data_IF_130661232591
#
_entry.id   IF_130661232591
#
_cell.length_a   1.000
_cell.length_b   1.000
_cell.length_c   1.000
_cell.angle_alpha   90.00
_cell.angle_beta   90.00
_cell.angle_gamma   90.00
#
_symmetry.space_group_name_H-M   'P 1'
#
loop_
_entity.id
_entity.type
_entity.pdbx_description
1 polymer ?
#
# COMPACT_ATOMS: atom_id res chain seq x y z
N UNK A 1 21.30 -5.98 -36.69
CA UNK A 1 20.37 -5.68 -35.51
C UNK A 1 20.82 -4.97 -34.76
N UNK A 2 20.25 -3.08 -34.71
CA UNK A 2 20.76 -1.96 -34.31
C UNK A 2 21.10 -2.38 -32.72
N UNK A 3 21.79 -1.56 -32.10
CA UNK A 3 21.85 -2.08 -30.55
C UNK A 3 20.91 -0.97 -30.21
N UNK A 4 20.38 -1.13 -29.17
CA UNK A 4 19.42 -1.01 -28.31
C UNK A 4 19.78 0.48 -27.53
N UNK A 5 18.86 1.66 -27.95
CA UNK A 5 19.48 2.94 -27.57
C UNK A 5 18.67 2.73 -26.18
N UNK A 6 19.28 2.88 -24.73
CA UNK A 6 19.35 3.06 -23.55
C UNK A 6 19.13 4.43 -23.63
N UNK A 7 18.10 4.76 -23.02
CA UNK A 7 18.19 6.46 -22.50
C UNK A 7 19.47 6.65 -21.04
N UNK A 8 19.80 7.97 -20.94
CA UNK A 8 20.95 8.08 -19.67
C UNK A 8 20.18 8.04 -18.88
N UNK A 9 20.12 7.23 -17.76
CA UNK A 9 19.69 7.72 -16.64
C UNK A 9 20.59 7.93 -15.48
N UNK A 10 20.73 8.84 -14.48
CA UNK A 10 21.55 9.29 -13.46
C UNK A 10 21.20 8.27 -12.04
N UNK A 11 21.96 7.67 -11.71
CA UNK A 11 22.23 6.71 -10.85
C UNK A 11 22.92 7.15 -9.49
N UNK A 12 22.96 7.22 -8.53
CA UNK A 12 23.60 7.64 -7.27
C UNK A 12 24.96 7.05 -7.02
N UNK A 13 25.71 7.25 -6.06
CA UNK A 13 27.25 6.71 -5.85
C UNK A 13 26.97 5.36 -5.73
N UNK A 14 27.73 4.38 -6.06
CA UNK A 14 28.06 3.10 -6.08
C UNK A 14 28.62 2.70 -5.41
N UNK A 15 29.73 3.69 -4.71
CA UNK A 15 30.98 2.75 -4.24
C UNK A 15 30.31 1.94 -2.69
N UNK A 16 31.01 1.09 -2.06
CA UNK A 16 31.04 0.96 -0.74
C UNK A 16 32.17 0.84 -0.46
N UNK A 17 32.35 0.99 0.91
CA UNK A 17 33.05 0.64 2.22
C UNK A 17 33.39 -0.77 2.60
N UNK A 18 34.47 -1.24 2.80
CA UNK A 18 34.48 -2.77 3.19
C UNK A 18 35.59 -3.15 4.43
N UNK A 19 35.19 -3.52 5.42
CA UNK A 19 36.07 -3.88 6.67
C UNK A 19 36.06 -5.25 6.86
N UNK A 20 37.10 -5.84 7.15
CA UNK A 20 36.66 -7.19 7.64
C UNK A 20 37.36 -6.92 9.53
N UNK A 21 36.61 -7.87 10.10
CA UNK A 21 36.66 -8.22 11.41
C UNK A 21 37.14 -9.43 11.77
N UNK A 22 37.46 -9.21 12.80
CA UNK A 22 38.56 -10.49 13.44
C UNK A 22 38.34 -11.85 12.92
N UNK A 23 36.66 -12.10 12.43
CA UNK A 23 36.30 -13.38 12.64
C UNK A 23 36.24 -13.89 11.25
N UNK A 24 36.97 -13.05 10.11
CA UNK A 24 36.50 -13.19 8.81
C UNK A 24 35.29 -12.67 8.51
N UNK A 25 34.68 -12.08 9.17
CA UNK A 25 33.26 -11.14 8.75
C UNK A 25 33.68 -9.94 7.98
N UNK A 26 32.87 -9.62 6.82
CA UNK A 26 32.90 -8.59 6.35
C UNK A 26 31.76 -7.79 6.34
N UNK A 27 32.10 -6.41 6.49
CA UNK A 27 31.57 -5.52 7.09
C UNK A 27 31.01 -4.56 5.78
N UNK A 28 30.20 -4.19 5.09
CA UNK A 28 29.76 -3.54 3.68
C UNK A 28 29.02 -2.34 4.03
N UNK A 29 29.61 -1.20 3.82
CA UNK A 29 28.65 0.22 4.14
C UNK A 29 28.87 0.95 3.08
N UNK A 30 27.67 1.35 2.47
CA UNK A 30 27.43 2.71 1.29
C UNK A 30 28.40 3.99 1.65
N UNK A 31 29.00 4.01 0.55
CA UNK A 31 30.39 5.49 0.79
C UNK A 31 29.41 6.59 1.46
N UNK A 32 28.22 6.72 0.61
CA UNK A 32 27.64 7.67 1.20
C UNK A 32 26.35 7.60 2.35
N UNK A 33 26.46 8.30 3.21
CA UNK A 33 25.96 8.51 4.12
C UNK A 33 24.27 8.79 4.28
N UNK A 34 22.99 8.35 4.84
CA UNK A 34 21.96 8.63 4.43
C UNK A 34 21.83 9.80 4.87
N UNK A 35 20.94 10.63 4.09
CA UNK A 35 20.37 12.12 4.08
C UNK A 35 18.91 12.42 5.19
N UNK A 36 18.78 13.26 5.08
CA UNK A 36 17.84 13.59 6.05
C UNK A 36 16.65 13.01 5.12
N UNK A 37 15.32 12.49 5.90
CA UNK A 37 14.16 12.07 5.09
C UNK A 37 13.27 12.66 5.96
N UNK A 38 11.85 12.11 5.52
CA UNK A 38 10.65 12.46 6.43
C UNK A 38 10.35 11.79 7.49
N UNK A 39 9.58 12.59 8.39
CA UNK A 39 9.50 11.79 9.48
C UNK A 39 8.43 10.68 9.52
N UNK A 40 7.16 10.73 7.94
CA UNK A 40 6.02 9.95 8.30
C UNK A 40 6.44 10.11 6.63
N UNK A 41 5.36 8.92 6.25
CA UNK A 41 5.65 8.98 4.40
C UNK A 41 3.98 10.09 4.34
N UNK A 42 3.04 10.72 5.29
CA UNK A 42 1.98 11.21 4.85
C UNK A 42 2.81 12.70 4.57
N UNK A 43 3.48 12.83 5.25
CA UNK A 43 4.31 14.40 4.89
C UNK A 43 4.58 14.57 3.68
N UNK A 44 5.04 13.69 2.44
CA UNK A 44 5.32 13.39 1.08
C UNK A 44 3.86 13.80 0.71
N UNK A 45 2.77 12.85 0.97
CA UNK A 45 1.72 12.97 0.22
C UNK A 45 0.41 14.37 0.84
N UNK A 46 1.10 15.22 1.65
CA UNK A 46 0.52 16.29 2.02
C UNK A 46 0.68 17.28 1.07
N UNK A 47 2.54 16.91 1.39
CA UNK A 47 3.48 17.97 -0.22
C UNK A 47 2.85 17.83 -1.47
N UNK A 48 2.44 16.40 -1.98
CA UNK A 48 2.11 16.37 -3.38
C UNK A 48 0.74 16.90 -3.27
N UNK A 49 -0.32 17.10 -2.35
CA UNK A 49 -1.20 17.68 -2.31
C UNK A 49 -1.60 19.09 -2.74
N UNK A 50 -0.72 19.83 -1.82
CA UNK A 50 -0.27 21.26 -1.82
C UNK A 50 0.55 21.67 -2.93
N UNK A 51 1.13 20.94 -4.08
CA UNK A 51 2.10 21.59 -4.84
C UNK A 51 1.86 21.30 -6.37
N UNK A 52 1.36 19.69 -6.71
CA UNK A 52 0.55 19.40 -7.96
C UNK A 52 -0.59 18.44 -7.57
N UNK A 53 -1.84 19.23 -6.96
CA UNK A 53 -3.22 18.68 -6.95
C UNK A 53 -3.61 18.04 -7.36
N UNK A 54 -3.50 18.14 -9.29
CA UNK A 54 -4.56 17.88 -10.15
C UNK A 54 -3.23 16.48 -11.04
N UNK A 55 -1.96 16.42 -10.45
CA UNK A 55 -1.37 14.94 -10.40
C UNK A 55 -2.22 13.68 -10.06
N UNK A 56 -2.76 12.65 -10.74
CA UNK A 56 -2.61 11.56 -10.51
C UNK A 56 -2.20 10.67 -10.09
N UNK A 57 -2.16 10.45 -8.66
CA UNK A 57 -1.70 9.96 -7.88
C UNK A 57 -1.76 8.59 -8.20
N UNK A 58 -3.46 7.81 -8.44
CA UNK A 58 -3.54 6.45 -8.62
C UNK A 58 -4.57 6.55 -9.51
N UNK A 59 -4.79 5.41 -10.31
CA UNK A 59 -5.39 4.81 -11.26
C UNK A 59 -5.61 3.68 -11.50
N UNK A 60 -7.53 3.37 -11.87
CA UNK A 60 -7.68 2.04 -12.14
C UNK A 60 -8.49 2.04 -13.18
N UNK A 61 -8.96 0.80 -13.94
CA UNK A 61 -9.93 0.45 -14.54
C UNK A 61 -10.94 0.48 -14.19
N UNK A 62 -12.06 1.09 -14.82
CA UNK A 62 -13.55 0.64 -14.24
C UNK A 62 -13.61 -0.56 -15.28
N UNK A 63 -14.72 -1.48 -14.43
CA UNK A 63 -14.91 -2.42 -14.86
C UNK A 63 -16.27 -2.60 -15.25
N UNK A 64 -16.69 -2.49 -16.76
CA UNK A 64 -17.65 -2.73 -16.65
C UNK A 64 -19.22 -3.50 -16.48
N UNK A 65 -20.54 -3.73 -16.52
CA UNK A 65 -21.57 -4.06 -16.61
C UNK A 65 -20.90 -6.01 -17.02
N UNK A 66 -20.62 -5.79 -17.63
CA UNK A 66 -20.32 -7.23 -18.95
C UNK A 66 -19.06 -7.82 -18.14
N UNK A 67 -18.88 -7.17 -17.54
CA UNK A 67 -17.26 -7.85 -17.02
C UNK A 67 -15.88 -7.20 -17.13
N UNK A 68 -15.83 -6.46 -18.72
CA UNK A 68 -14.78 -5.92 -19.57
C UNK A 68 -14.30 -4.88 -18.60
N UNK A 69 -13.10 -4.66 -18.84
CA UNK A 69 -12.05 -3.40 -18.46
C UNK A 69 -12.31 -2.04 -18.98
N UNK A 70 -13.36 -0.97 -19.22
CA UNK A 70 -13.35 0.08 -19.66
C UNK A 70 -11.69 1.24 -19.12
N UNK A 71 -12.68 2.47 -19.53
CA UNK A 71 -11.19 3.76 -19.10
C UNK A 71 -10.69 3.64 -17.62
N UNK A 72 -10.24 4.33 -17.60
CA UNK A 72 -9.01 5.15 -16.39
C UNK A 72 -9.82 5.62 -15.78
N UNK A 73 -10.10 4.93 -14.24
CA UNK A 73 -10.63 6.22 -13.14
C UNK A 73 -9.26 6.65 -12.63
N UNK A 74 -9.02 7.69 -12.31
CA UNK A 74 -8.00 8.39 -11.51
C UNK A 74 -8.66 9.67 -10.64
N UNK A 75 -7.50 9.81 -9.40
CA UNK A 75 -7.56 9.81 -8.43
C UNK A 75 -6.24 11.02 -8.43
N UNK A 76 -6.41 12.31 -8.32
CA UNK A 76 -5.55 12.81 -7.89
C UNK A 76 -4.89 13.10 -6.51
N UNK A 77 -3.59 13.93 -6.24
CA UNK A 77 -3.19 13.67 -5.00
C UNK A 77 -3.82 14.64 -4.12
N UNK A 78 -5.03 16.19 -4.68
CA UNK A 78 -5.37 16.33 -4.09
C UNK A 78 -6.90 15.49 -3.35
N UNK A 79 -7.34 14.76 -4.02
CA UNK A 79 -8.49 13.63 -3.87
C UNK A 79 -8.09 12.86 -2.88
N UNK A 80 -6.93 11.93 -2.82
CA UNK A 80 -6.32 11.08 -2.32
C UNK A 80 -6.57 11.67 -1.01
N UNK A 81 -5.47 12.99 -0.94
CA UNK A 81 -5.48 13.55 0.38
C UNK A 81 -6.85 14.25 1.41
N UNK A 82 -7.53 14.49 0.42
CA UNK A 82 -8.81 14.66 1.30
C UNK A 82 -9.79 13.46 1.74
N UNK A 83 -9.47 12.15 0.79
CA UNK A 83 -10.22 11.20 1.32
C UNK A 83 -9.51 10.54 2.07
N UNK A 84 -7.69 10.51 2.52
CA UNK A 84 -7.56 10.00 3.37
C UNK A 84 -7.78 10.65 4.93
N UNK A 85 -7.78 12.04 4.36
CA UNK A 85 -8.60 13.04 5.74
C UNK A 85 -9.83 12.55 6.48
N UNK A 86 -10.93 12.47 5.54
CA UNK A 86 -12.03 11.83 5.94
C UNK A 86 -11.60 10.83 6.54
N UNK A 87 -11.22 9.41 6.00
CA UNK A 87 -11.40 8.36 6.42
C UNK A 87 -10.47 8.19 7.52
N UNK A 88 -9.18 9.25 8.13
CA UNK A 88 -8.81 9.26 9.01
C UNK A 88 -9.55 9.73 9.99
N UNK A 89 -10.60 10.49 10.07
CA UNK A 89 -11.15 10.86 10.99
C UNK A 89 -12.36 9.93 11.52
N UNK A 90 -12.90 9.40 10.27
CA UNK A 90 -14.02 8.26 10.91
C UNK A 90 -13.23 7.08 11.25
N UNK A 91 -11.95 7.03 11.65
CA UNK A 91 -11.15 5.93 12.30
C UNK A 91 -10.82 6.42 13.47
N UNK A 92 -10.62 7.69 13.86
CA UNK A 92 -10.34 8.42 15.06
C UNK A 92 -11.90 8.21 15.73
N UNK A 93 -12.64 8.93 15.20
CA UNK A 93 -14.06 8.59 15.88
C UNK A 93 -14.59 7.71 16.24
N UNK A 94 -13.93 6.26 15.91
CA UNK A 94 -14.09 4.49 16.38
C UNK A 94 -13.08 3.76 17.57
N UNK A 95 -11.80 5.53 18.11
CA UNK A 95 -11.41 5.26 19.14
C UNK A 95 -10.39 4.14 18.39
N UNK A 96 -10.19 4.12 17.06
CA UNK A 96 -8.86 3.16 16.44
C UNK A 96 -7.44 3.74 17.02
N UNK A 97 -6.58 2.50 17.30
CA UNK A 97 -5.23 3.10 18.01
C UNK A 97 -4.38 1.96 17.29
N UNK A 98 -3.02 1.89 17.61
CA UNK A 98 -1.90 1.03 17.09
C UNK A 98 -2.24 0.05 18.13
N UNK A 99 -3.10 -0.43 19.11
CA UNK A 99 -3.37 -1.64 19.67
C UNK A 99 -4.71 -2.24 18.92
N UNK A 100 -5.22 -1.82 18.12
CA UNK A 100 -6.64 -2.02 17.16
C UNK A 100 -6.57 -1.29 15.93
N UNK A 101 -5.73 -2.43 15.25
CA UNK A 101 -5.33 -2.07 13.74
C UNK A 101 -6.27 -2.18 12.75
N UNK A 102 -6.62 -1.67 11.26
CA UNK A 102 -7.12 -2.25 10.68
C UNK A 102 -6.78 -3.51 9.60
N UNK A 103 -7.44 -4.40 9.77
CA UNK A 103 -7.48 -5.32 8.48
C UNK A 103 -7.82 -5.45 7.58
N UNK A 104 -6.86 -5.44 5.89
CA UNK A 104 -7.64 -5.19 4.66
C UNK A 104 -7.64 -6.41 4.00
N UNK A 105 -8.75 -6.75 3.60
CA UNK A 105 -9.25 -8.03 2.53
C UNK A 105 -9.44 -7.58 1.89
N UNK A 106 -8.40 -7.45 0.46
CA UNK A 106 -8.54 -6.83 -0.88
C UNK A 106 -7.35 -6.84 -1.19
N UNK A 107 -7.42 -7.23 -2.66
CA UNK A 107 -6.26 -7.27 -3.84
C UNK A 107 -6.28 -5.69 -3.84
N UNK A 108 -5.09 -5.95 -4.72
CA UNK A 108 -5.10 -3.89 -4.60
C UNK A 108 -5.68 -3.18 -5.22
N UNK A 109 -6.19 -2.51 -4.83
CA UNK A 109 -7.32 -1.76 -5.33
C UNK A 109 -7.28 0.03 -4.77
N UNK A 110 -8.39 0.69 -5.30
CA UNK A 110 -8.38 2.46 -4.86
C UNK A 110 -8.58 2.65 -3.26
N UNK A 111 -9.91 1.65 -3.13
CA UNK A 111 -10.12 1.94 -1.69
C UNK A 111 -9.33 1.14 -0.78
N UNK A 112 -8.39 -0.18 -1.12
CA UNK A 112 -7.76 -0.36 -0.42
C UNK A 112 -6.00 0.71 -0.18
N UNK A 113 -5.97 1.42 -1.25
CA UNK A 113 -5.37 2.73 -1.38
C UNK A 113 -5.69 3.77 -0.19
N UNK A 114 -6.95 4.26 -0.67
CA UNK A 114 -7.13 5.37 0.38
C UNK A 114 -7.26 5.06 1.75
N UNK A 115 -8.02 3.54 2.44
CA UNK A 115 -8.20 3.11 3.59
C UNK A 115 -6.41 2.83 4.19
N UNK A 116 -5.35 2.77 3.64
CA UNK A 116 -4.36 2.59 3.84
C UNK A 116 -3.78 3.97 3.96
N UNK A 117 -3.99 5.02 3.42
CA UNK A 117 -3.65 6.56 3.51
C UNK A 117 -4.04 6.81 4.46
N UNK A 118 -5.21 6.43 4.72
CA UNK A 118 -5.89 7.36 5.70
C UNK A 118 -5.62 6.37 7.33
N UNK A 119 -5.31 5.53 7.19
CA UNK A 119 -4.39 4.81 8.67
C UNK A 119 -3.64 5.51 9.31
N UNK A 120 -2.40 5.78 8.01
CA UNK A 120 -1.11 6.43 8.28
C UNK A 120 -1.29 7.46 8.50
N UNK A 121 -2.79 8.48 8.47
CA UNK A 121 -3.16 9.76 8.26
C UNK A 121 -3.83 9.64 10.00
N UNK A 122 -4.43 8.56 10.00
CA UNK A 122 -4.83 8.57 11.95
C UNK A 122 -3.92 7.85 12.48
N UNK A 123 -2.47 7.63 12.24
CA UNK A 123 -1.53 7.21 13.05
C UNK A 123 -1.83 5.38 13.43
N UNK A 124 -2.73 4.94 12.80
CA UNK A 124 -3.44 3.81 13.31
C UNK A 124 -2.92 2.20 11.95
N UNK A 125 -2.14 1.27 12.57
CA UNK A 125 -1.63 0.38 12.00
C UNK A 125 -2.05 -0.10 10.94
N UNK A 126 -1.95 -0.95 9.52
CA UNK A 126 -2.66 -1.70 8.65
C UNK A 126 -2.17 -2.64 8.21
N UNK A 127 -2.83 -3.82 8.02
CA UNK A 127 -2.22 -5.13 7.83
C UNK A 127 -3.32 -5.20 6.10
N UNK A 128 -2.66 -5.18 5.04
CA UNK A 128 -3.18 -6.36 4.11
C UNK A 128 -2.92 -7.32 4.35
N UNK A 129 -4.19 -8.57 4.79
CA UNK A 129 -3.98 -9.64 4.28
C UNK A 129 -3.92 -9.97 3.02
N UNK A 130 -3.20 -11.42 2.66
CA UNK A 130 -3.03 -12.08 1.63
C UNK A 130 -4.83 -12.55 0.82
N UNK A 131 -4.77 -12.02 -0.07
CA UNK A 131 -6.37 -12.28 -1.09
C UNK A 131 -6.88 -13.73 -0.84
N UNK A 132 -5.24 -14.97 -1.14
CA UNK A 132 -5.30 -16.22 -0.80
C UNK A 132 -5.87 -16.99 0.26
N UNK A 133 -5.80 -16.02 1.79
CA UNK A 133 -6.11 -16.31 2.80
C UNK A 133 -7.52 -16.97 3.14
N UNK A 134 -8.42 -15.50 2.16
CA UNK A 134 -9.69 -15.50 2.09
C UNK A 134 -10.43 -16.44 1.17
N UNK A 135 -9.87 -16.45 -0.23
CA UNK A 135 -10.83 -16.56 -1.41
C UNK A 135 -10.04 -17.99 -1.91
N UNK A 136 -8.50 -18.53 -1.60
CA UNK A 136 -8.46 -19.80 -1.83
C UNK A 136 -8.47 -21.19 -0.16
N UNK A 137 -7.87 -20.45 0.53
CA UNK A 137 -8.45 -20.96 1.44
C UNK A 137 -9.64 -21.71 2.26
N UNK A 138 -9.29 -22.98 2.65
CA UNK A 138 -11.14 -23.62 3.08
C UNK A 138 -11.18 -23.80 4.54
N UNK A 139 -10.29 -23.66 5.18
CA UNK A 139 -10.19 -23.57 6.73
C UNK A 139 -9.54 -22.19 7.25
N UNK A 140 -9.83 -21.32 6.59
CA UNK A 140 -9.27 -19.86 6.64
C UNK A 140 -8.03 -20.10 8.16
N UNK A 141 -7.12 -20.84 8.59
CA UNK A 141 -6.51 -21.06 9.77
C UNK A 141 -5.35 -19.84 9.52
N UNK A 142 -4.95 -19.40 8.23
CA UNK A 142 -4.14 -18.46 8.63
C UNK A 142 -4.82 -17.19 8.81
N UNK A 143 -5.98 -16.93 8.49
CA UNK A 143 -6.72 -15.67 8.23
C UNK A 143 -7.15 -15.53 9.75
N UNK A 144 -7.45 -16.61 10.57
CA UNK A 144 -7.77 -16.98 12.04
C UNK A 144 -6.63 -15.81 12.93
N UNK A 145 -5.51 -16.54 12.26
CA UNK A 145 -4.35 -16.38 13.03
C UNK A 145 -3.74 -14.84 12.60
N UNK A 146 -3.96 -14.30 11.83
CA UNK A 146 -3.59 -12.67 12.20
C UNK A 146 -4.52 -12.24 12.57
N UNK A 147 -5.76 -12.61 12.61
CA UNK A 147 -6.81 -11.70 13.10
C UNK A 147 -6.48 -11.61 15.04
N UNK A 148 -6.65 -12.86 15.19
CA UNK A 148 -6.14 -13.41 16.94
C UNK A 148 -4.64 -12.85 17.16
N UNK A 149 -3.79 -12.15 15.77
CA UNK A 149 -2.01 -11.77 16.56
C UNK A 149 -2.61 -10.02 16.65
N UNK A 150 -3.44 -9.64 15.89
CA UNK A 150 -3.24 -7.94 15.46
C UNK A 150 -4.84 -7.90 16.45
N UNK A 151 -5.95 -8.53 16.95
CA UNK A 151 -6.58 -8.38 17.77
C UNK A 151 -7.80 -6.52 16.67
N UNK A 152 -7.98 -6.66 15.84
CA UNK A 152 -8.32 -5.71 14.95
C UNK A 152 -9.54 -4.75 15.22
N UNK A 153 -9.63 -3.29 15.44
CA UNK A 153 -10.96 -2.91 15.58
C UNK A 153 -11.66 -2.88 14.19
N UNK A 154 -11.44 -2.92 13.05
CA UNK A 154 -11.58 -2.62 11.95
C UNK A 154 -11.31 -3.85 10.68
N UNK A 155 -11.91 -4.64 10.16
CA UNK A 155 -12.21 -5.29 9.13
C UNK A 155 -12.81 -4.50 7.99
N UNK A 156 -11.65 -4.61 6.79
CA UNK A 156 -12.35 -4.03 5.69
C UNK A 156 -12.37 -4.93 4.30
N UNK A 157 -13.52 -5.18 3.63
CA UNK A 157 -13.24 -6.53 2.57
C UNK A 157 -13.98 -5.38 1.50
N UNK A 158 -13.13 -5.63 -0.01
CA UNK A 158 -13.37 -5.21 -1.17
C UNK A 158 -14.67 -5.64 -1.64
N UNK A 159 -15.26 -7.01 -0.94
CA UNK A 159 -16.16 -7.70 -1.94
C UNK A 159 -16.51 -8.78 -1.17
N UNK A 160 -18.02 -8.46 -0.47
CA UNK A 160 -18.74 -9.74 0.01
C UNK A 160 -19.43 -10.65 -0.26
N UNK A 161 -19.22 -10.96 -1.79
CA UNK A 161 -19.23 -12.27 -2.78
C UNK A 161 -18.40 -13.25 -2.75
N UNK A 162 -16.95 -12.45 -2.79
CA UNK A 162 -15.62 -13.42 -2.36
C UNK A 162 -15.10 -13.50 -1.11
N UNK A 163 -15.10 -12.58 0.11
CA UNK A 163 -14.34 -12.18 1.42
C UNK A 163 -15.55 -12.72 2.20
N UNK A 164 -16.82 -12.73 2.13
CA UNK A 164 -18.10 -13.33 3.05
C UNK A 164 -17.57 -14.25 3.46
N UNK A 165 -18.11 -15.00 2.78
CA UNK A 165 -17.40 -16.73 3.90
C UNK A 165 -16.21 -16.38 4.77
N UNK A 166 -15.16 -16.21 4.38
CA UNK A 166 -14.12 -15.80 4.95
C UNK A 166 -14.67 -14.97 6.35
N UNK A 167 -15.15 -13.54 6.14
CA UNK A 167 -15.21 -12.92 7.38
C UNK A 167 -16.40 -13.69 7.94
N UNK A 168 -17.52 -14.47 7.55
CA UNK A 168 -18.37 -15.33 8.59
C UNK A 168 -17.29 -16.48 9.59
N UNK A 169 -16.61 -16.97 8.77
CA UNK A 169 -15.90 -17.97 9.50
C UNK A 169 -14.86 -17.72 10.65
N UNK A 170 -14.00 -16.82 10.36
CA UNK A 170 -12.74 -15.95 11.10
C UNK A 170 -13.35 -14.52 11.57
N UNK A 171 -13.94 -13.64 11.04
CA UNK A 171 -14.21 -12.25 11.61
C UNK A 171 -15.21 -12.46 13.04
N UNK A 172 -14.51 -12.14 13.71
CA UNK A 172 -15.40 -11.52 15.33
C UNK A 172 -16.87 -10.96 14.99
N UNK A 173 -17.82 -11.65 15.71
CA UNK A 173 -19.37 -10.85 15.76
C UNK A 173 -18.88 -9.35 16.47
N UNK A 174 -18.24 -8.95 17.10
CA UNK A 174 -17.89 -7.51 17.39
C UNK A 174 -17.18 -6.78 16.72
N UNK A 175 -16.39 -7.59 16.15
CA UNK A 175 -15.46 -6.49 14.90
C UNK A 175 -16.31 -5.78 13.72
N UNK A 176 -15.74 -4.57 13.59
CA UNK A 176 -16.82 -4.07 12.63
C UNK A 176 -16.02 -4.11 11.30
N UNK A 177 -17.38 -4.33 10.05
CA UNK A 177 -16.55 -4.64 8.97
C UNK A 177 -17.40 -3.36 7.88
N UNK A 178 -16.50 -3.45 7.09
CA UNK A 178 -16.09 -1.80 6.59
C UNK A 178 -16.52 -2.99 4.77
N UNK A 179 -17.17 -2.98 4.13
CA UNK A 179 -17.43 -3.34 2.60
C UNK A 179 -17.50 -2.18 1.70
N UNK A 180 -16.95 -2.48 0.52
CA UNK A 180 -16.93 -1.78 -0.33
C UNK A 180 -18.15 -1.77 -1.38
N UNK A 181 -18.09 -3.11 -1.61
CA UNK A 181 -19.47 -3.94 -2.23
C UNK A 181 -20.14 -4.84 -1.92
N UNK A 182 -21.48 -5.09 -1.76
CA UNK A 182 -22.11 -6.57 -1.43
C UNK A 182 -22.38 -6.40 -0.11
N UNK A 183 -23.49 -7.74 0.24
CA UNK A 183 -24.37 -7.30 1.22
C UNK A 183 -23.58 -8.84 2.36
N UNK A 184 -23.76 -9.13 3.62
CA UNK A 184 -23.16 -10.54 4.16
C UNK A 184 -24.21 -11.01 4.84
N UNK A 185 -25.37 -11.84 4.90
CA UNK A 185 -26.68 -12.11 5.43
C UNK A 185 -26.17 -12.59 7.31
N UNK A 186 -27.22 -11.62 7.15
CA UNK A 186 -26.94 -11.75 9.27
C UNK A 186 -25.91 -11.01 9.94
N UNK A 187 -25.13 -9.96 9.26
CA UNK A 187 -24.33 -9.30 9.64
C UNK A 187 -24.36 -7.73 9.39
N UNK A 188 -24.24 -6.68 10.30
CA UNK A 188 -24.36 -5.70 10.30
C UNK A 188 -23.17 -5.10 9.25
N UNK A 189 -23.16 -4.33 8.35
CA UNK A 189 -21.61 -4.17 7.59
C UNK A 189 -22.15 -2.52 7.64
N UNK A 190 -20.44 -1.86 7.57
CA UNK A 190 -20.65 -0.46 6.90
C UNK A 190 -20.42 -0.11 5.94
N UNK A 191 -20.79 0.76 4.74
CA UNK A 191 -20.45 1.19 3.63
C UNK A 191 -19.02 1.80 3.33
N UNK A 192 -18.39 1.60 3.00
CA UNK A 192 -16.83 2.47 2.58
C UNK A 192 -17.26 3.77 2.09
N UNK A 193 -18.24 3.86 1.41
CA UNK A 193 -18.39 5.43 1.01
C UNK A 193 -18.36 6.04 2.32
N UNK A 194 -19.50 5.75 3.49
CA UNK A 194 -19.56 6.23 4.56
C UNK A 194 -18.22 6.77 5.64
N UNK A 195 -17.30 6.21 5.29
CA UNK A 195 -15.73 6.98 5.58
C UNK A 195 -15.55 7.84 4.68
N UNK A 196 -15.43 8.08 3.21
CA UNK A 196 -15.24 9.47 2.52
C UNK A 196 -15.97 10.45 2.51
N UNK A 197 -17.15 10.64 3.20
CA UNK A 197 -18.03 11.27 3.31
C UNK A 197 -18.26 12.40 5.02
N UNK A 198 -16.95 11.19 5.47
CA UNK A 198 -16.76 11.82 7.47
C UNK A 198 -16.66 13.05 7.47
N UNK A 199 -16.72 14.22 7.93
CA UNK A 199 -16.39 15.26 7.93
C UNK A 199 -15.24 15.77 9.23
N UNK A 200 -14.12 16.23 8.56
CA UNK A 200 -12.68 16.51 9.04
C UNK A 200 -12.83 17.51 10.38
N UNK A 201 -12.36 17.08 11.27
CA UNK A 201 -12.08 18.07 12.51
C UNK A 201 -11.26 17.97 12.90
N UNK A 202 -10.33 19.11 13.58
CA UNK A 202 -8.76 19.33 14.52
C UNK A 202 -8.49 18.12 14.76
N UNK A 203 -9.24 16.88 15.18
CA UNK A 203 -8.65 15.66 15.69
C UNK A 203 -7.98 15.18 14.69
N UNK A 204 -8.16 14.80 13.69
CA UNK A 204 -7.23 14.35 12.12
C UNK A 204 -5.95 15.02 12.74
N UNK A 205 -5.64 16.54 12.84
CA UNK A 205 -4.49 17.24 12.38
C UNK A 205 -3.38 16.65 14.18
N UNK A 206 -4.53 16.38 15.11
CA UNK A 206 -3.92 16.42 16.32
C UNK A 206 -3.08 15.07 16.26
N UNK A 207 -4.07 13.46 15.52
CA UNK A 207 -3.87 12.27 15.06
C UNK A 207 -2.54 12.29 14.54
N UNK A 208 -2.35 13.03 12.76
CA UNK A 208 -1.09 13.09 12.33
C UNK A 208 0.50 13.74 13.17
N UNK A 209 -0.16 14.68 13.83
CA UNK A 209 0.82 15.22 14.80
C UNK A 209 1.56 14.47 15.80
N UNK A 210 0.78 13.28 16.70
CA UNK A 210 1.03 11.86 17.19
C UNK A 210 1.91 11.45 16.67
N UNK A 211 1.66 11.39 15.20
CA UNK A 211 2.54 9.89 14.49
C UNK A 211 3.87 10.10 14.66
N UNK A 212 4.65 9.35 15.39
CA UNK A 212 6.35 9.86 14.75
C UNK A 212 7.20 8.59 14.00
N UNK A 213 8.51 8.54 13.93
CA UNK A 213 9.22 7.75 13.49
C UNK A 213 9.24 6.33 13.73
N UNK A 214 8.97 6.19 14.32
CA UNK A 214 8.76 4.90 15.37
C UNK A 214 7.32 4.45 15.67
N UNK A 215 6.29 5.11 15.29
CA UNK A 215 4.99 5.06 14.70
C UNK A 215 4.82 3.96 13.68
N UNK A 216 3.56 2.52 14.46
CA UNK A 216 3.65 1.60 13.26
C UNK A 216 2.60 1.89 12.47
N UNK A 217 3.11 1.65 11.19
CA UNK A 217 2.60 2.59 10.22
C UNK A 217 1.67 1.06 9.57
N UNK A 218 2.18 -0.27 9.20
CA UNK A 218 1.68 -1.51 9.25
C UNK A 218 2.07 -2.37 9.52
N UNK A 219 1.32 -3.79 9.35
CA UNK A 219 1.66 -5.17 9.46
C UNK A 219 1.81 -5.84 8.09
N UNK A 220 3.22 -6.54 7.74
CA UNK A 220 3.16 -7.89 6.71
C UNK A 220 3.05 -9.00 7.07
N UNK A 221 2.26 -9.76 7.03
CA UNK A 221 2.74 -10.92 7.40
C UNK A 221 3.47 -11.95 6.18
N UNK A 222 4.47 -12.62 6.89
CA UNK A 222 5.24 -13.64 6.14
C UNK A 222 4.81 -14.90 6.06
N UNK A 223 4.61 -15.50 4.89
CA UNK A 223 4.92 -16.78 4.91
C UNK A 223 6.81 -17.42 5.41
N UNK A 224 6.52 -17.41 6.46
CA UNK A 224 7.68 -18.17 7.15
C UNK A 224 7.93 -20.03 6.98
N UNK A 225 8.98 -20.29 7.51
CA UNK A 225 9.39 -21.29 7.11
C UNK A 225 8.52 -22.85 8.41
N UNK A 226 7.67 -21.68 9.13
CA UNK A 226 6.87 -21.97 10.55
C UNK A 226 5.40 -22.35 9.45
N UNK A 227 4.82 -23.37 9.61
CA UNK A 227 3.08 -23.28 9.43
C UNK A 227 2.65 -22.34 9.51
N UNK A 228 2.84 -21.32 9.72
CA UNK A 228 1.93 -19.75 10.39
C UNK A 228 2.44 -18.92 9.92
N UNK A 229 1.61 -17.52 9.08
CA UNK A 229 2.77 -16.69 8.58
C UNK A 229 2.91 -15.57 10.05
N UNK A 230 4.05 -15.05 10.13
CA UNK A 230 4.60 -13.82 11.03
C UNK A 230 4.49 -12.81 10.74
N UNK A 231 3.75 -11.79 11.78
CA UNK A 231 3.66 -10.20 11.30
C UNK A 231 5.17 -9.67 11.25
N UNK A 232 5.27 -8.99 10.37
CA UNK A 232 6.53 -8.04 10.24
C UNK A 232 6.09 -6.91 10.91
N UNK A 233 6.77 -5.87 11.54
CA UNK A 233 6.51 -4.58 11.89
C UNK A 233 7.34 -3.42 10.74
N UNK A 234 6.35 -2.78 10.17
CA UNK A 234 6.93 -1.68 9.56
C UNK A 234 6.75 -0.33 10.12
N UNK A 235 7.68 0.31 10.95
CA UNK A 235 7.40 1.91 11.27
C UNK A 235 7.47 2.76 10.19
N UNK A 236 6.71 3.74 10.70
CA UNK A 236 7.13 5.15 9.95
C UNK A 236 8.55 5.39 8.98
N UNK A 237 9.62 5.18 9.84
CA UNK A 237 11.29 5.35 10.11
C UNK A 237 11.42 4.50 9.27
N UNK A 238 11.06 3.08 9.53
CA UNK A 238 11.71 1.65 8.35
C UNK A 238 11.09 2.48 6.78
N UNK A 239 9.97 3.16 6.64
CA UNK A 239 9.85 3.08 4.84
C UNK A 239 10.43 3.99 5.05
N UNK A 240 9.90 5.68 5.51
CA UNK A 240 10.49 6.58 4.93
C UNK A 240 12.75 6.66 4.45
N UNK A 241 12.94 5.33 5.66
CA UNK A 241 14.39 5.58 5.07
C UNK A 241 14.49 4.52 4.06
N UNK A 242 14.23 3.93 3.64
CA UNK A 242 13.84 2.66 2.34
C UNK A 242 14.32 3.80 1.37
N UNK A 243 12.71 5.35 1.23
CA UNK A 243 12.81 5.38 -0.03
C UNK A 243 13.61 6.48 0.07
N UNK A 244 14.21 7.13 1.10
CA UNK A 244 15.41 7.87 0.74
C UNK A 244 16.32 7.28 0.18
N UNK A 245 17.14 5.97 0.51
CA UNK A 245 17.70 5.51 0.02
C UNK A 245 18.00 4.86 -1.48
N UNK A 246 16.40 4.49 -1.72
CA UNK A 246 16.15 4.74 -2.87
C UNK A 246 15.98 6.09 -4.12
N UNK A 247 16.07 7.14 -3.68
CA UNK A 247 16.04 8.37 -4.08
C UNK A 247 17.56 9.19 -4.02
N UNK A 248 18.54 8.10 -2.74
CA UNK A 248 19.67 8.81 -3.45
C UNK A 248 20.61 7.64 -4.22
N UNK A 249 20.01 6.64 -4.59
CA UNK A 249 20.56 5.15 -5.20
C UNK A 249 20.01 5.27 -6.95
N UNK A 250 18.65 6.34 -6.67
CA UNK A 250 18.13 6.49 -7.99
C UNK A 250 17.78 7.81 -7.90
N UNK A 251 18.55 8.81 -8.18
CA UNK A 251 18.15 10.24 -8.09
C UNK A 251 17.40 11.02 -9.49
N UNK A 252 17.07 10.28 -10.49
CA UNK A 252 16.59 10.27 -11.56
C UNK A 252 14.63 10.10 -11.16
N UNK A 253 14.64 9.30 -10.18
CA UNK A 253 12.95 9.41 -9.48
C UNK A 253 12.55 10.88 -9.18
N UNK A 254 13.66 12.02 -8.63
CA UNK A 254 13.20 12.82 -8.45
C UNK A 254 13.12 14.04 -9.54
N UNK A 255 13.89 13.67 -10.63
CA UNK A 255 14.05 14.36 -11.75
C UNK A 255 12.96 14.43 -12.72
N UNK A 256 12.27 13.21 -12.80
CA UNK A 256 11.11 12.44 -13.27
C UNK A 256 10.24 11.78 -12.57
N UNK A 257 9.18 11.96 -11.80
CA UNK A 257 8.22 11.49 -10.97
C UNK A 257 8.13 10.13 -11.41
N UNK A 258 8.09 8.87 -10.82
CA UNK A 258 7.86 7.51 -11.25
C UNK A 258 6.31 7.34 -11.80
N UNK A 259 6.22 6.86 -12.80
CA UNK A 259 4.92 6.28 -13.66
C UNK A 259 4.95 4.74 -13.39
N UNK A 260 3.89 4.23 -12.95
CA UNK A 260 3.79 2.40 -12.53
C UNK A 260 3.01 2.03 -13.07
N UNK A 261 2.78 0.57 -14.06
CA UNK A 261 2.45 -0.05 -14.32
C UNK A 261 1.86 -1.38 -13.44
N UNK A 262 1.43 -1.73 -12.16
CA UNK A 262 1.84 -2.37 -11.25
C UNK A 262 0.75 -3.72 -10.59
N UNK A 263 0.85 -4.76 -11.12
CA UNK A 263 0.20 -5.73 -10.44
C UNK A 263 0.65 -6.60 -9.25
N UNK A 264 2.11 -6.02 -8.39
CA UNK A 264 2.74 -7.04 -7.20
C UNK A 264 1.93 -6.54 -6.17
N UNK A 265 1.24 -7.69 -5.08
CA UNK A 265 0.14 -7.55 -4.19
C UNK A 265 0.77 -6.47 -3.06
N UNK A 266 0.06 -5.69 -2.54
CA UNK A 266 0.43 -4.78 -1.42
C UNK A 266 0.39 -5.48 0.17
N UNK A 267 0.29 -6.43 0.08
CA UNK A 267 0.80 -7.56 1.31
C UNK A 267 1.85 -8.15 1.18
N UNK A 268 2.54 -7.84 0.13
CA UNK A 268 4.20 -8.04 0.18
C UNK A 268 5.22 -6.79 -0.48
N UNK A 269 5.92 -6.84 1.01
CA UNK A 269 7.16 -5.75 0.61
C UNK A 269 7.27 -5.11 -0.81
N UNK A 270 7.68 -5.99 -2.03
CA UNK A 270 7.68 -5.40 -3.18
C UNK A 270 6.71 -4.26 -3.36
N UNK A 271 5.58 -4.75 -3.59
CA UNK A 271 4.67 -4.08 -3.94
C UNK A 271 4.17 -2.86 -2.67
N UNK A 272 3.73 -3.45 -1.84
CA UNK A 272 3.29 -2.36 -0.76
C UNK A 272 4.22 -1.64 -0.36
N UNK A 273 5.67 -2.03 0.14
CA UNK A 273 7.01 -0.69 0.43
C UNK A 273 7.48 -0.39 -0.43
N UNK A 274 8.29 -0.77 -1.53
CA UNK A 274 8.84 -0.45 -2.50
C UNK A 274 8.39 0.50 -3.94
N UNK A 275 7.12 -0.34 -4.72
CA UNK A 275 6.25 0.54 -5.46
C UNK A 275 5.25 1.68 -4.92
N UNK A 276 4.56 0.97 -4.25
CA UNK A 276 3.68 2.29 -3.43
C UNK A 276 4.32 3.32 -3.00
N UNK A 277 4.94 2.97 -1.83
CA UNK A 277 5.85 4.01 -1.33
C UNK A 277 6.72 4.84 -2.47
N UNK A 278 7.11 4.17 -3.26
CA UNK A 278 7.92 5.11 -4.52
C UNK A 278 7.01 6.45 -4.70
N UNK A 279 5.64 6.10 -5.14
CA UNK A 279 4.48 6.87 -5.72
C UNK A 279 4.43 7.69 -4.77
N UNK A 280 4.19 7.16 -3.50
CA UNK A 280 3.89 8.78 -2.78
C UNK A 280 5.05 9.64 -2.23
N UNK A 281 6.55 8.74 -2.08
CA UNK A 281 7.66 10.09 -1.78
C UNK A 281 8.28 10.55 -2.90
N UNK A 282 7.95 10.08 -4.13
CA UNK A 282 8.59 11.16 -5.51
C UNK A 282 7.37 11.42 -6.03
N UNK A 283 5.65 11.68 -5.40
CA UNK A 283 5.09 12.48 -6.19
C UNK A 283 4.65 11.94 -7.86
N UNK A 284 4.85 10.10 -8.05
CA UNK A 284 4.51 9.30 -9.09
C UNK A 284 2.87 9.44 -9.46
N UNK A 285 3.05 8.31 -10.17
CA UNK A 285 1.48 7.55 -10.43
C UNK A 285 1.85 6.63 -10.80
N UNK A 286 0.72 5.58 -9.85
CA UNK A 286 0.45 4.26 -10.12
C UNK A 286 -0.70 4.17 -10.40
N UNK A 287 -0.40 3.12 -11.72
CA UNK A 287 -1.93 2.32 -12.58
C UNK A 287 -1.55 1.52 -11.87
N UNK A 288 -2.74 0.68 -11.26
CA UNK A 288 -3.36 -0.66 -10.32
C UNK A 288 -3.47 -1.47 -11.94
N UNK A 289 -2.61 -2.34 -11.98
CA UNK A 289 -2.31 -3.30 -13.13
C UNK A 289 -3.60 -4.69 -12.71
N UNK A 290 -4.75 -4.44 -13.46
CA UNK A 290 -5.59 -6.41 -13.22
C UNK A 290 -4.74 -6.96 -13.98
N UNK A 291 -3.84 -6.79 -14.99
CA UNK A 291 -2.82 -7.86 -15.56
C UNK A 291 -2.37 -8.57 -14.40
N UNK A 292 -1.21 -10.23 -14.58
CA UNK A 292 -1.00 -10.86 -14.00
C UNK A 292 0.19 -11.12 -14.74
N UNK A 293 1.54 -12.00 -14.42
CA UNK A 293 2.29 -12.62 -15.55
C UNK A 293 1.44 -14.09 -15.39
N UNK A 294 0.53 -14.33 -16.27
CA UNK A 294 -0.48 -15.73 -16.44
C UNK A 294 -0.86 -15.49 -17.68
N UNK A 295 -1.11 -16.52 -18.46
CA UNK A 295 -1.58 -17.28 -19.93
C UNK A 295 -2.53 -16.16 -20.29
N UNK A 296 -3.94 -16.06 -18.66
CA UNK A 296 -5.00 -15.37 -18.96
C UNK A 296 -5.20 -14.00 -19.08
N UNK A 297 -4.01 -13.79 -18.05
CA UNK A 297 -4.04 -11.88 -17.93
C UNK A 297 -2.94 -11.05 -18.58
N UNK A 298 -1.87 -11.95 -18.87
CA UNK A 298 -0.87 -11.26 -19.51
C UNK A 298 -1.48 -9.90 -20.58
N UNK A 299 -2.32 -10.73 -21.78
CA UNK A 299 -3.00 -9.47 -22.27
C UNK A 299 -3.16 -8.26 -22.02
N UNK A 300 -3.83 -8.24 -20.51
CA UNK A 300 -4.09 -6.98 -20.20
C UNK A 300 -2.70 -6.16 -19.32
N UNK A 301 -2.05 -6.80 -18.87
CA UNK A 301 -1.02 -6.05 -18.75
C UNK A 301 -0.10 -5.31 -19.80
N UNK A 302 -0.07 -6.36 -21.12
CA UNK A 302 0.79 -5.63 -22.41
C UNK A 302 -0.40 -4.39 -22.85
N UNK A 303 -1.67 -4.81 -22.43
CA UNK A 303 -2.48 -3.48 -22.99
C UNK A 303 -2.17 -2.32 -22.00
N UNK A 304 -2.16 -2.23 -20.66
CA UNK A 304 -1.90 -1.59 -20.35
C UNK A 304 -0.69 -0.75 -19.98
N UNK A 305 1.07 -1.79 -20.36
CA UNK A 305 2.23 -1.07 -20.46
C UNK A 305 2.00 -0.29 -21.61
N UNK A 306 1.22 -0.84 -23.02
CA UNK A 306 1.68 -0.15 -24.46
C UNK A 306 0.89 1.37 -24.22
N UNK A 307 -0.42 1.30 -22.92
CA UNK A 307 -1.20 2.65 -23.06
C UNK A 307 -0.26 3.27 -22.15
N UNK A 308 0.13 3.37 -21.19
CA UNK A 308 0.41 4.09 -20.23
C UNK A 308 2.15 4.56 -20.40
N UNK A 309 2.72 3.66 -21.13
CA UNK A 309 4.60 3.56 -21.25
C UNK A 309 5.15 4.08 -20.43
N UNK A 310 4.94 3.19 -19.07
CA UNK A 310 5.57 3.24 -17.53
C UNK A 310 7.05 4.39 -17.53
N UNK A 311 7.40 4.70 -16.73
CA UNK A 311 8.90 5.64 -16.43
C UNK A 311 9.76 4.02 -15.96
N UNK A 312 9.00 3.68 -15.03
CA UNK A 312 10.01 2.60 -14.32
C UNK A 312 8.80 1.14 -14.16
N UNK A 313 9.37 0.22 -14.55
CA UNK A 313 8.40 -0.87 -14.51
C UNK A 313 9.59 -1.90 -13.47
N UNK A 314 8.81 -2.89 -12.59
CA UNK A 314 9.73 -3.72 -12.21
C UNK A 314 8.35 -5.15 -11.75
N UNK A 315 9.02 -6.16 -11.92
CA UNK A 315 8.40 -7.56 -12.45
C UNK A 315 9.48 -8.82 -11.24
N UNK A 316 8.75 -9.33 -11.15
CA UNK A 316 9.15 -10.72 -10.35
C UNK A 316 9.80 -11.87 -11.45
N UNK A 317 10.35 -12.72 -11.60
CA UNK A 317 11.16 -14.10 -11.82
C UNK A 317 9.18 -15.10 -12.63
#
# INVERSE_FOLDING_TARGET
>A
MSTPKFRPLKFGVTRVNMREGADGVRYMSADQKLTDYPTRMTDRLAHWASTQPDTTMLAKRVKNADGSLGDWHHISYAQAWQSARAIAQALVDRGLNPERPVVIMSENDLEHALLSLGCLVAGVPYCPASPAYSTISQDYEKLRHILTTLTPGLVFAADATRYGKAIEAAVGKDIEVVLQSGEIAGRATTAFESLLTTKVTSAVDAAMQATGPDTIAKFLFTSGSTKLPKAVVNTQRMWCANQQQMAQSMPVLAETPPVLVDWLPWNHTFGGNHNFGMVIYHGGTLYIDEGKPTPALMGETLRNLREIAPTVYFNVP
#
